data_IF_109075078991
#
_entry.id   IF_109075078991
#
_cell.length_a   1.000
_cell.length_b   1.000
_cell.length_c   1.000
_cell.angle_alpha   90.00
_cell.angle_beta   90.00
_cell.angle_gamma   90.00
#
_symmetry.space_group_name_H-M   'P 1'
#
loop_
_entity.id
_entity.type
_entity.pdbx_description
1 polymer ?
#
# COMPACT_ATOMS: atom_id res chain seq x y z
N UNK A 1 26.51 21.67 -3.68
CA UNK A 1 24.64 21.04 -3.01
C UNK A 1 23.57 21.35 -3.46
N UNK A 2 22.87 20.08 -4.26
CA UNK A 2 21.89 19.73 -4.84
C UNK A 2 20.58 20.91 -3.73
N UNK A 3 19.97 22.07 -4.63
CA UNK A 3 18.98 22.95 -4.17
C UNK A 3 17.29 22.08 -3.88
N UNK A 4 17.17 21.61 -2.99
CA UNK A 4 15.82 20.41 -2.91
C UNK A 4 14.68 21.13 -2.46
N UNK A 5 14.62 22.45 -2.85
CA UNK A 5 13.47 22.81 -1.75
C UNK A 5 12.30 23.63 -2.73
N UNK A 6 12.08 23.41 -4.24
CA UNK A 6 11.06 24.25 -4.75
C UNK A 6 9.97 23.25 -5.46
N UNK A 7 8.97 23.37 -4.65
CA UNK A 7 7.81 22.58 -5.76
C UNK A 7 7.92 23.02 -6.64
N UNK A 8 7.42 22.30 -7.73
CA UNK A 8 7.60 22.55 -9.13
C UNK A 8 6.15 23.95 -9.51
N UNK A 9 6.72 25.04 -9.93
CA UNK A 9 6.13 26.09 -10.71
C UNK A 9 4.66 24.88 -11.34
N UNK A 10 4.91 24.42 -12.10
CA UNK A 10 3.95 23.73 -13.09
C UNK A 10 2.97 23.41 -12.16
N UNK A 11 3.26 22.34 -10.94
CA UNK A 11 2.58 21.87 -10.28
C UNK A 11 1.67 22.48 -9.33
N UNK A 12 1.89 23.52 -9.16
CA UNK A 12 1.68 24.75 -8.05
C UNK A 12 0.28 25.23 -9.35
N UNK A 13 0.77 25.57 -10.61
CA UNK A 13 -0.40 26.05 -11.41
C UNK A 13 -1.18 25.49 -11.89
N UNK A 14 -1.03 23.55 -11.88
CA UNK A 14 -2.02 22.90 -12.29
C UNK A 14 -3.08 22.35 -11.24
N UNK A 15 -2.64 22.73 -9.85
CA UNK A 15 -3.07 22.39 -8.11
C UNK A 15 -4.01 23.88 -8.11
N UNK A 16 -4.35 24.98 -9.17
CA UNK A 16 -4.70 26.55 -8.97
C UNK A 16 -5.96 26.25 -10.05
N UNK A 17 -5.79 25.49 -10.86
CA UNK A 17 -6.23 25.15 -12.14
C UNK A 17 -7.31 24.06 -11.80
N UNK A 18 -7.20 23.03 -10.65
CA UNK A 18 -7.87 21.83 -10.52
C UNK A 18 -7.80 21.40 -11.45
N UNK A 19 -6.30 21.03 -12.41
CA UNK A 19 -6.12 20.34 -13.46
C UNK A 19 -5.19 18.93 -12.98
N UNK A 20 -5.14 18.88 -11.50
CA UNK A 20 -4.38 17.70 -10.99
C UNK A 20 -5.65 16.76 -10.37
N UNK A 21 -5.29 15.40 -9.91
CA UNK A 21 -6.16 14.29 -9.67
C UNK A 21 -4.62 13.65 -9.09
N UNK A 22 -5.08 13.68 -7.47
CA UNK A 22 -3.98 13.25 -6.65
C UNK A 22 -4.08 11.60 -6.64
N UNK A 23 -2.77 10.70 -6.91
CA UNK A 23 -2.65 9.63 -7.16
C UNK A 23 -2.02 9.06 -5.80
N UNK A 24 -2.38 8.48 -5.00
CA UNK A 24 -2.30 7.60 -3.64
C UNK A 24 -1.71 6.51 -3.60
N UNK A 25 -0.77 5.60 -3.54
CA UNK A 25 -0.50 4.22 -2.81
C UNK A 25 -0.01 4.10 -1.84
N UNK A 26 0.90 2.84 -1.57
CA UNK A 26 0.57 2.21 -0.18
C UNK A 26 1.90 3.09 0.30
N UNK A 27 2.36 3.83 -0.06
CA UNK A 27 3.38 4.72 0.44
C UNK A 27 2.54 5.71 1.64
N UNK A 28 1.59 5.68 1.73
CA UNK A 28 0.26 6.93 2.04
C UNK A 28 0.15 6.24 3.53
N UNK A 29 -0.19 4.75 3.54
CA UNK A 29 -0.47 3.74 4.50
C UNK A 29 0.85 3.77 4.85
N UNK A 30 1.93 3.02 4.68
CA UNK A 30 2.93 2.94 5.42
C UNK A 30 3.34 4.45 6.54
N UNK A 31 2.88 5.46 6.33
CA UNK A 31 3.14 6.41 7.34
C UNK A 31 2.49 6.56 8.44
N UNK A 32 1.41 5.66 9.00
CA UNK A 32 0.31 5.36 10.03
C UNK A 32 1.08 4.75 10.19
N UNK A 33 1.32 4.75 11.88
CA UNK A 33 1.47 4.54 13.15
C UNK A 33 0.34 3.52 13.94
N UNK A 34 1.30 2.45 14.47
CA UNK A 34 0.68 1.44 15.60
C UNK A 34 0.43 2.45 16.85
N UNK A 35 -0.58 2.86 17.78
CA UNK A 35 -0.24 3.30 19.06
C UNK A 35 0.63 2.12 19.86
N UNK A 36 0.36 0.80 19.54
CA UNK A 36 0.89 0.08 20.41
C UNK A 36 2.74 0.29 20.50
N UNK A 37 3.09 0.13 19.46
CA UNK A 37 4.57 0.19 18.76
C UNK A 37 5.24 1.07 18.44
N UNK A 38 4.48 2.49 18.03
CA UNK A 38 4.64 3.70 17.69
C UNK A 38 5.51 3.53 16.08
N UNK A 39 5.61 2.30 15.82
CA UNK A 39 6.36 1.93 14.04
C UNK A 39 4.91 1.89 12.99
N UNK A 40 5.38 1.93 12.19
CA UNK A 40 4.57 1.63 10.55
C UNK A 40 3.66 0.55 10.98
N UNK A 41 2.07 0.85 11.07
CA UNK A 41 1.09 -0.56 11.25
C UNK A 41 0.78 -1.20 10.25
N UNK A 42 1.32 -0.55 8.78
CA UNK A 42 0.94 -1.02 7.81
C UNK A 42 2.01 -1.97 6.85
N UNK A 43 2.18 -2.94 6.90
CA UNK A 43 4.15 -3.59 6.00
C UNK A 43 4.61 -2.62 4.87
N UNK A 44 5.39 -2.58 4.40
CA UNK A 44 6.02 -2.59 3.06
C UNK A 44 5.64 -4.00 2.38
N UNK A 45 5.45 -3.75 1.23
CA UNK A 45 6.02 -4.72 0.14
C UNK A 45 6.97 -6.04 0.63
N UNK A 46 7.90 -5.88 1.14
CA UNK A 46 8.93 -6.78 1.37
C UNK A 46 8.98 -7.61 2.66
N UNK A 47 8.12 -6.18 3.46
CA UNK A 47 7.82 -7.04 4.93
C UNK A 47 6.71 -7.90 4.99
N UNK A 48 5.60 -7.98 3.48
CA UNK A 48 4.23 -8.66 3.60
C UNK A 48 4.79 -10.10 2.53
N UNK A 49 5.96 -9.73 1.84
CA UNK A 49 6.29 -10.87 1.52
C UNK A 49 7.14 -11.60 2.51
N UNK A 50 8.00 -11.12 3.38
CA UNK A 50 8.62 -12.04 4.53
C UNK A 50 7.67 -13.13 5.38
N UNK A 51 6.43 -12.70 5.73
CA UNK A 51 5.45 -12.74 6.44
C UNK A 51 4.92 -14.13 5.22
N UNK A 52 4.83 -14.01 4.20
CA UNK A 52 4.49 -14.89 3.02
C UNK A 52 5.89 -16.26 3.10
N UNK A 53 6.61 -15.67 3.12
CA UNK A 53 7.72 -16.79 3.32
C UNK A 53 8.13 -17.20 4.69
N UNK A 54 8.05 -16.89 5.95
CA UNK A 54 7.46 -17.48 7.45
C UNK A 54 6.26 -18.73 7.21
N UNK A 55 5.70 -18.10 6.07
CA UNK A 55 4.26 -19.22 6.09
C UNK A 55 5.09 -20.16 5.64
N UNK A 56 5.60 -20.41 4.15
CA UNK A 56 5.85 -21.38 3.44
C UNK A 56 6.97 -22.44 4.56
N UNK A 57 7.43 -21.53 5.16
CA UNK A 57 8.38 -22.38 6.05
C UNK A 57 8.09 -23.28 7.12
N UNK A 58 6.72 -22.59 7.83
CA UNK A 58 5.82 -23.24 8.57
C UNK A 58 4.85 -24.50 8.14
N UNK A 59 4.74 -24.49 6.71
CA UNK A 59 4.20 -25.26 5.78
C UNK A 59 5.08 -26.96 5.58
N UNK A 60 6.31 -26.44 5.99
CA UNK A 60 7.50 -27.16 4.99
C UNK A 60 7.97 -26.87 3.56
N UNK A 61 7.78 -26.31 3.05
CA UNK A 61 7.33 -25.87 1.55
C UNK A 61 8.86 -24.93 1.43
N UNK A 62 10.56 -25.29 2.17
CA UNK A 62 11.26 -24.89 2.25
C UNK A 62 11.84 -24.27 0.93
N UNK A 63 11.92 -25.30 -0.15
CA UNK A 63 12.60 -24.78 -1.69
C UNK A 63 11.78 -23.78 -1.85
N UNK A 64 10.25 -23.68 -1.94
CA UNK A 64 9.78 -22.54 -2.48
C UNK A 64 9.75 -21.15 -1.70
N UNK A 65 10.26 -21.52 -0.59
CA UNK A 65 10.33 -20.27 0.80
C UNK A 65 11.74 -19.58 0.04
N UNK A 66 12.73 -20.53 -0.35
CA UNK A 66 13.97 -19.88 -0.58
C UNK A 66 14.08 -18.97 -1.94
N UNK A 67 12.89 -19.57 -3.39
CA UNK A 67 12.93 -18.82 -4.09
C UNK A 67 12.38 -17.75 -3.68
N UNK A 68 11.08 -17.65 -3.19
CA UNK A 68 10.70 -16.50 -3.10
C UNK A 68 11.99 -15.30 -2.31
N UNK A 69 12.22 -15.79 -1.17
CA UNK A 69 13.24 -14.94 -0.67
C UNK A 69 14.63 -14.37 -1.51
N UNK A 70 15.13 -15.43 -2.69
CA UNK A 70 16.17 -15.05 -3.29
C UNK A 70 15.59 -13.77 -4.26
N UNK A 71 14.25 -13.95 -4.59
CA UNK A 71 13.66 -12.73 -5.61
C UNK A 71 13.56 -11.55 -4.97
N UNK A 72 13.29 -11.76 -3.76
CA UNK A 72 12.97 -10.34 -2.69
C UNK A 72 14.41 -9.94 -3.03
N UNK A 73 15.28 -10.73 -1.83
CA UNK A 73 17.14 -10.07 -1.82
C UNK A 73 17.42 -9.30 -3.82
N UNK A 74 17.31 -10.11 -4.35
CA UNK A 74 17.43 -9.78 -5.85
C UNK A 74 17.08 -8.24 -6.11
N UNK A 75 15.58 -7.95 -5.62
CA UNK A 75 14.84 -6.99 -5.57
C UNK A 75 13.76 -6.71 -6.01
N UNK A 76 13.37 -8.21 -7.22
CA UNK A 76 12.36 -8.34 -8.09
C UNK A 76 11.02 -9.04 -7.06
N UNK A 77 10.40 -8.07 -6.64
CA UNK A 77 9.18 -8.35 -5.68
C UNK A 77 8.12 -8.92 -6.64
N UNK A 78 7.43 -8.75 -8.24
CA UNK A 78 6.94 -9.52 -9.04
C UNK A 78 7.20 -10.61 -8.97
N UNK A 79 8.72 -11.62 -9.34
CA UNK A 79 9.02 -12.45 -9.30
C UNK A 79 8.64 -13.41 -7.54
N UNK A 80 8.70 -12.42 -6.65
CA UNK A 80 8.93 -13.08 -5.48
C UNK A 80 7.22 -13.19 -5.30
N UNK A 81 5.98 -12.63 -5.58
CA UNK A 81 5.13 -12.49 -5.54
C UNK A 81 4.43 -13.56 -6.12
N UNK A 82 5.07 -13.78 -7.45
CA UNK A 82 4.65 -14.78 -8.26
C UNK A 82 5.02 -16.27 -7.47
N UNK A 83 6.12 -16.71 -7.37
CA UNK A 83 6.76 -17.97 -6.58
C UNK A 83 6.14 -18.02 -5.28
N UNK A 84 5.73 -17.21 -4.59
CA UNK A 84 4.89 -16.60 -3.31
C UNK A 84 3.92 -17.55 -3.31
N UNK A 85 2.93 -17.35 -4.14
CA UNK A 85 1.56 -17.38 -4.76
C UNK A 85 1.04 -19.18 -5.07
N UNK A 86 2.03 -19.51 -5.72
CA UNK A 86 2.52 -20.44 -6.26
C UNK A 86 2.84 -21.76 -5.19
N UNK A 87 3.19 -21.24 -4.08
CA UNK A 87 3.51 -22.18 -2.75
C UNK A 87 2.83 -22.06 -1.74
N UNK A 88 1.67 -21.07 -2.04
CA UNK A 88 0.45 -20.73 -1.20
C UNK A 88 -1.04 -21.27 -1.48
N UNK A 89 -0.90 -21.61 -2.71
CA UNK A 89 -2.12 -22.17 -3.51
C UNK A 89 -3.27 -21.27 -3.23
N UNK A 90 -3.38 -20.08 -2.99
CA UNK A 90 -4.42 -19.52 -2.63
C UNK A 90 -5.09 -18.73 -1.22
N UNK A 91 -3.79 -19.03 -0.94
CA UNK A 91 -3.71 -18.37 1.05
C UNK A 91 -3.41 -17.41 0.96
N UNK A 92 -2.80 -16.27 0.00
CA UNK A 92 -1.76 -15.09 -0.11
C UNK A 92 -3.39 -14.03 0.48
N UNK A 93 -4.20 -14.45 -0.20
CA UNK A 93 -5.45 -13.66 -0.15
C UNK A 93 -5.81 -12.96 1.70
N UNK A 94 -5.20 -14.46 2.34
CA UNK A 94 -5.87 -14.63 3.59
C UNK A 94 -5.11 -13.91 4.49
N UNK A 95 -3.35 -14.07 3.92
CA UNK A 95 -2.27 -13.25 4.89
C UNK A 95 -2.16 -11.83 4.76
N UNK A 96 -2.55 -11.55 3.47
CA UNK A 96 -3.00 -10.12 2.79
C UNK A 96 -4.03 -9.72 3.49
N UNK A 97 -4.92 -10.08 3.89
CA UNK A 97 -5.91 -9.38 4.45
C UNK A 97 -5.78 -9.32 5.97
N UNK A 98 -5.66 -9.94 7.03
CA UNK A 98 -4.33 -10.24 8.21
C UNK A 98 -3.81 -8.96 8.60
N UNK A 99 -2.51 -8.90 7.35
CA UNK A 99 -1.89 -7.23 7.31
C UNK A 99 -2.26 -6.02 7.00
N UNK A 100 -3.13 -6.20 6.25
CA UNK A 100 -4.17 -4.77 6.03
C UNK A 100 -5.26 -4.41 6.68
N UNK A 101 -6.17 -5.64 7.46
CA UNK A 101 -7.34 -5.38 8.01
C UNK A 101 -7.25 -5.19 9.56
N UNK A 102 -6.32 -3.92 9.76
CA UNK A 102 -5.84 -3.60 11.09
C UNK A 102 -7.13 -2.51 11.47
N UNK A 103 -7.20 -2.66 12.35
CA UNK A 103 -8.74 -1.99 13.41
C UNK A 103 -7.89 -0.61 13.50
N UNK A 104 -9.24 0.87 13.48
CA UNK A 104 -9.20 1.92 14.10
C UNK A 104 -8.72 2.23 15.40
N UNK A 105 -8.78 1.50 16.14
CA UNK A 105 -8.31 1.45 17.55
C UNK A 105 -6.95 1.15 17.72
N UNK A 106 -6.19 0.23 16.53
CA UNK A 106 -4.84 0.16 16.59
C UNK A 106 -4.24 1.74 15.84
N UNK A 107 -4.69 2.46 15.35
CA UNK A 107 -4.19 3.80 14.68
C UNK A 107 -3.57 4.85 15.24
N UNK A 108 -2.61 5.53 15.46
CA UNK A 108 -2.09 6.32 16.30
C UNK A 108 -2.49 7.51 15.53
N UNK A 109 -3.70 8.62 16.08
CA UNK A 109 -4.44 9.54 15.40
C UNK A 109 -4.08 10.52 14.46
N UNK A 110 -2.40 10.87 15.41
CA UNK A 110 -1.75 11.94 14.74
C UNK A 110 -1.51 11.47 13.28
N UNK A 111 -0.66 10.26 13.32
CA UNK A 111 0.08 9.48 12.24
C UNK A 111 -0.66 9.54 10.66
N UNK A 112 -2.23 9.92 10.94
CA UNK A 112 -3.27 9.95 10.03
C UNK A 112 -3.33 11.47 9.20
N UNK A 113 -2.40 12.35 9.75
CA UNK A 113 -2.55 13.70 9.30
C UNK A 113 -1.91 13.78 7.89
N UNK A 114 -1.15 13.20 7.48
CA UNK A 114 -0.66 12.93 5.76
C UNK A 114 -2.24 12.21 4.80
N UNK A 115 -2.54 10.99 5.43
CA UNK A 115 -4.16 10.70 4.75
C UNK A 115 -4.94 11.99 4.88
N UNK A 116 -4.81 12.43 5.91
CA UNK A 116 -6.13 13.59 5.86
C UNK A 116 -5.89 14.52 5.12
N UNK A 117 -4.58 15.46 4.75
CA UNK A 117 -4.48 16.18 3.84
C UNK A 117 -4.73 15.72 2.70
N UNK A 118 -4.43 14.71 2.34
CA UNK A 118 -4.68 14.10 0.73
C UNK A 118 -5.96 14.13 0.67
N UNK A 119 -6.49 13.28 1.41
CA UNK A 119 -8.04 13.50 1.53
C UNK A 119 -8.90 15.13 1.25
N UNK A 120 -7.86 15.93 2.36
CA UNK A 120 -8.90 17.58 2.15
C UNK A 120 -8.63 18.17 0.47
N UNK A 121 -6.79 17.51 -0.15
CA UNK A 121 -6.78 18.10 -1.49
C UNK A 121 -7.79 17.05 -1.98
N UNK A 122 -8.10 15.88 -2.15
CA UNK A 122 -8.39 15.25 -2.96
C UNK A 122 -10.13 16.05 -3.02
N UNK A 123 -10.84 15.94 -2.18
CA UNK A 123 -12.09 16.57 -2.27
C UNK A 123 -12.07 18.10 -2.71
N UNK A 124 -11.16 19.06 -1.99
CA UNK A 124 -10.95 20.45 -2.80
C UNK A 124 -10.95 20.47 -4.39
N UNK A 125 -10.65 19.57 -5.09
CA UNK A 125 -9.68 19.06 -6.67
C UNK A 125 -11.16 18.46 -7.16
N UNK A 126 -11.67 17.42 -6.39
CA UNK A 126 -13.18 17.09 -6.89
C UNK A 126 -14.11 18.00 -6.64
N UNK A 127 -14.16 19.05 -5.87
CA UNK A 127 -15.40 19.65 -6.19
C UNK A 127 -15.42 20.96 -7.08
N UNK A 128 -14.14 21.04 -7.83
CA UNK A 128 -14.14 21.63 -8.71
C UNK A 128 -14.38 20.87 -10.32
N UNK A 129 -14.63 19.75 -10.33
CA UNK A 129 -15.10 18.64 -11.62
C UNK A 129 -15.70 17.56 -11.31
N UNK A 130 -16.19 16.48 -12.03
CA UNK A 130 -16.41 15.22 -11.60
C UNK A 130 -15.55 14.42 -11.55
N UNK A 131 -14.58 13.56 -10.59
CA UNK A 131 -13.89 12.45 -10.77
C UNK A 131 -13.81 11.75 -9.86
N UNK A 132 -14.52 10.74 -9.69
CA UNK A 132 -14.66 9.44 -8.93
C UNK A 132 -13.14 8.91 -8.28
N UNK A 133 -12.48 8.89 -7.54
CA UNK A 133 -11.55 8.17 -7.18
C UNK A 133 -11.43 7.31 -5.88
N UNK A 134 -11.16 5.95 -6.43
CA UNK A 134 -11.60 4.57 -5.08
C UNK A 134 -10.83 4.46 -4.28
N UNK A 135 -11.81 4.81 -2.93
CA UNK A 135 -11.25 5.35 -1.78
C UNK A 135 -12.42 4.13 -0.86
N UNK A 136 -13.73 3.99 -1.27
CA UNK A 136 -14.41 3.46 -0.40
C UNK A 136 -14.67 2.24 -0.50
N UNK A 137 -13.32 1.14 -0.93
CA UNK A 137 -13.42 -0.40 -0.53
C UNK A 137 -12.23 -0.23 0.68
N UNK A 138 -11.27 0.64 1.05
CA UNK A 138 -10.55 0.65 1.96
C UNK A 138 -10.82 0.93 3.39
N UNK A 139 -11.63 2.25 3.23
CA UNK A 139 -12.26 2.87 4.70
C UNK A 139 -13.66 1.83 5.30
N UNK A 140 -14.16 1.13 4.22
CA UNK A 140 -15.62 0.67 4.92
C UNK A 140 -15.21 -1.29 5.02
N UNK A 141 -14.09 -1.24 4.94
CA UNK A 141 -13.66 -2.81 5.18
C UNK A 141 -14.34 -3.68 3.87
N UNK A 142 -14.43 -3.54 2.67
CA UNK A 142 -15.64 -3.69 1.59
C UNK A 142 -14.14 -4.12 0.34
N UNK A 143 -13.07 -4.67 0.31
CA UNK A 143 -12.06 -5.02 -0.60
C UNK A 143 -12.71 -6.10 -0.65
N UNK A 144 -13.05 -6.71 -1.99
CA UNK A 144 -13.96 -8.35 -2.43
C UNK A 144 -13.00 -8.71 -3.49
N UNK A 145 -11.16 -8.00 -3.49
CA UNK A 145 -10.67 -8.96 -4.32
C UNK A 145 -9.29 -7.53 -4.55
N UNK A 146 -8.03 -8.27 -3.95
CA UNK A 146 -6.84 -7.25 -4.00
C UNK A 146 -6.05 -7.55 -5.24
N UNK A 147 -6.65 -8.87 -5.80
CA UNK A 147 -6.06 -9.15 -7.48
C UNK A 147 -6.52 -7.92 -8.39
N UNK A 148 -7.91 -7.09 -8.24
CA UNK A 148 -8.19 -6.50 -8.79
C UNK A 148 -7.50 -4.81 -8.98
N UNK A 149 -6.09 -5.20 -8.27
CA UNK A 149 -5.43 -4.10 -7.82
C UNK A 149 -4.04 -4.15 -9.35
N UNK A 150 -3.80 -5.47 -9.36
CA UNK A 150 -2.84 -5.86 -9.92
C UNK A 150 -3.15 -5.94 -11.51
N UNK A 151 -4.60 -6.43 -11.97
CA UNK A 151 -5.18 -6.96 -12.92
C UNK A 151 -5.78 -4.67 -13.99
N UNK A 152 -4.97 -3.76 -13.09
CA UNK A 152 -5.58 -2.79 -14.13
C UNK A 152 -4.48 -1.80 -14.06
N UNK A 153 -3.36 -2.24 -13.89
CA UNK A 153 -2.13 -1.93 -14.09
C UNK A 153 -0.91 -2.20 -15.29
N UNK A 154 -2.15 -2.97 -16.37
CA UNK A 154 -1.78 -3.33 -17.74
C UNK A 154 -2.67 -2.71 -18.47
#
# INVERSE_FOLDING_TARGET
MANHDAVPQTLLEKLKNGDVVPFVGAGVSMAIQSKATGKSLFPSWGQLLRVGIEKLESDGKLDIAKLVQASLEGGDYLLAADWLEKGLQGQLTGIVKQQIGKGRDEIQEDSLELAKRIWELAVLLSSLRTTTVLWNGLLQGQIADPLLIIKRMN
#
